data_IF_536468788451
#
_entry.id   IF_536468788451
#
_cell.length_a   1.000
_cell.length_b   1.000
_cell.length_c   1.000
_cell.angle_alpha   90.00
_cell.angle_beta   90.00
_cell.angle_gamma   90.00
#
_symmetry.space_group_name_H-M   'P 1'
#
loop_
_entity.id
_entity.type
_entity.pdbx_description
1 polymer ?
#
# COMPACT_ATOMS: atom_id res chain seq x y z
N UNK A 1 15.65 0.23 -30.22
CA UNK A 1 15.21 -0.80 -29.22
C UNK A 1 14.45 -2.16 -29.84
N UNK A 2 15.65 -3.15 -29.94
CA UNK A 2 15.04 -4.37 -30.75
C UNK A 2 14.72 -5.47 -30.21
N UNK A 3 13.81 -5.94 -30.86
CA UNK A 3 12.67 -6.94 -29.63
C UNK A 3 13.54 -8.48 -30.17
N UNK A 4 14.54 -8.85 -29.21
CA UNK A 4 15.12 -9.78 -29.43
C UNK A 4 14.54 -10.94 -30.38
N UNK A 5 15.69 -11.01 -31.55
CA UNK A 5 15.16 -12.19 -32.94
C UNK A 5 14.22 -11.54 -34.09
N UNK A 6 13.87 -10.16 -33.86
CA UNK A 6 12.94 -9.25 -34.71
C UNK A 6 14.23 -8.81 -35.92
N UNK A 7 14.10 -9.57 -37.05
CA UNK A 7 14.89 -8.66 -38.31
C UNK A 7 14.03 -7.63 -38.87
N UNK A 8 14.98 -6.40 -38.96
CA UNK A 8 14.57 -5.06 -39.62
C UNK A 8 14.42 -5.20 -40.76
N UNK A 9 13.64 -5.24 -41.88
CA UNK A 9 13.34 -4.92 -43.14
C UNK A 9 13.85 -3.50 -43.69
N UNK A 10 13.97 -2.46 -42.95
CA UNK A 10 13.83 -1.53 -43.14
C UNK A 10 15.14 -1.04 -44.07
N UNK A 11 16.20 -1.30 -43.84
CA UNK A 11 17.10 -1.57 -44.80
C UNK A 11 17.24 -2.07 -46.51
N UNK A 12 16.90 -3.25 -46.55
CA UNK A 12 16.01 -4.37 -47.49
C UNK A 12 14.94 -3.43 -48.50
N UNK A 13 14.19 -2.91 -47.60
CA UNK A 13 12.73 -2.00 -48.37
C UNK A 13 13.47 -0.28 -48.86
N UNK A 14 14.43 0.01 -48.39
CA UNK A 14 15.00 1.64 -48.72
C UNK A 14 15.46 0.80 -50.46
N UNK A 15 16.49 -0.33 -50.53
CA UNK A 15 17.29 -0.80 -51.70
C UNK A 15 15.83 -1.10 -52.54
N UNK A 16 14.96 -1.60 -52.61
CA UNK A 16 13.74 -2.12 -53.01
C UNK A 16 12.93 -1.46 -54.07
N UNK A 17 12.91 -1.15 -55.09
CA UNK A 17 11.71 -1.12 -56.03
C UNK A 17 10.54 -1.48 -56.35
N UNK A 18 9.13 -0.89 -56.39
CA UNK A 18 7.81 -1.17 -57.36
C UNK A 18 7.04 -2.07 -56.35
N UNK A 19 6.65 -2.86 -56.42
CA UNK A 19 5.92 -3.87 -56.05
C UNK A 19 6.91 -4.84 -54.73
N UNK A 20 7.71 -5.18 -54.86
CA UNK A 20 9.14 -5.00 -54.01
C UNK A 20 9.07 -4.50 -52.54
N UNK A 21 9.16 -3.39 -52.80
CA UNK A 21 9.35 -2.19 -51.82
C UNK A 21 7.60 -2.51 -51.07
N UNK A 22 6.78 -2.14 -51.71
CA UNK A 22 5.20 -2.42 -51.17
C UNK A 22 5.27 -3.20 -49.60
N UNK A 23 5.67 -4.92 -50.48
CA UNK A 23 5.48 -5.86 -49.82
C UNK A 23 6.71 -5.70 -48.51
N UNK A 24 7.72 -5.32 -48.76
CA UNK A 24 8.68 -5.60 -47.50
C UNK A 24 8.18 -4.40 -46.51
N UNK A 25 7.45 -2.91 -46.82
CA UNK A 25 7.33 -2.57 -45.88
C UNK A 25 5.97 -2.71 -44.97
N UNK A 26 4.91 -3.35 -45.95
CA UNK A 26 3.76 -4.43 -45.32
C UNK A 26 4.04 -5.12 -44.15
N UNK A 27 5.20 -6.09 -44.84
CA UNK A 27 5.38 -6.99 -43.98
C UNK A 27 6.52 -6.76 -42.82
N UNK A 28 7.02 -5.68 -43.13
CA UNK A 28 7.88 -4.57 -41.20
C UNK A 28 6.54 -4.36 -40.08
N UNK A 29 5.33 -3.99 -40.97
CA UNK A 29 4.28 -3.43 -39.87
C UNK A 29 3.94 -4.29 -39.55
N UNK A 30 3.72 -5.65 -40.29
CA UNK A 30 2.66 -6.49 -39.83
C UNK A 30 3.29 -7.58 -38.40
N UNK A 31 4.97 -7.47 -38.92
CA UNK A 31 5.87 -8.09 -37.78
C UNK A 31 6.01 -7.29 -36.62
N UNK A 32 6.02 -6.16 -36.74
CA UNK A 32 6.28 -4.68 -35.56
C UNK A 32 5.15 -4.89 -34.29
N UNK A 33 3.92 -5.04 -35.31
CA UNK A 33 2.35 -5.09 -34.57
C UNK A 33 2.31 -6.57 -33.85
N UNK A 34 3.07 -7.38 -34.63
CA UNK A 34 2.46 -8.80 -33.60
C UNK A 34 3.80 -8.83 -32.67
N UNK A 35 4.87 -8.51 -32.95
CA UNK A 35 6.17 -8.74 -32.10
C UNK A 35 5.36 -7.62 -30.18
N UNK A 36 4.81 -6.36 -30.97
CA UNK A 36 4.55 -5.55 -30.03
C UNK A 36 3.14 -6.09 -28.63
N UNK A 37 2.01 -6.90 -29.86
CA UNK A 37 1.30 -7.51 -28.84
C UNK A 37 1.76 -8.85 -28.25
N UNK A 38 2.53 -9.89 -28.59
CA UNK A 38 3.50 -10.62 -28.34
C UNK A 38 3.89 -10.12 -26.54
N UNK A 39 4.66 -9.06 -27.02
CA UNK A 39 5.19 -8.05 -25.74
C UNK A 39 4.25 -7.78 -24.84
N UNK A 40 3.29 -7.17 -24.99
CA UNK A 40 1.41 -6.87 -24.09
C UNK A 40 1.46 -8.43 -23.58
N UNK A 41 0.78 -9.35 -24.14
CA UNK A 41 0.27 -10.86 -23.72
C UNK A 41 1.11 -11.14 -22.73
N UNK A 42 2.25 -11.64 -23.28
CA UNK A 42 3.68 -11.51 -21.88
C UNK A 42 4.00 -10.81 -21.14
N UNK A 43 3.52 -9.42 -20.61
CA UNK A 43 3.65 -8.27 -19.85
C UNK A 43 2.28 -8.92 -18.85
N UNK A 44 1.18 -8.98 -19.36
CA UNK A 44 -0.35 -9.21 -18.43
C UNK A 44 -0.11 -10.64 -17.93
N UNK A 45 0.75 -11.80 -18.99
CA UNK A 45 0.37 -12.93 -18.23
C UNK A 45 1.61 -12.87 -17.48
N UNK A 46 2.57 -12.30 -17.15
CA UNK A 46 3.61 -12.34 -16.23
C UNK A 46 2.67 -11.62 -14.95
N UNK A 47 1.99 -10.34 -14.99
CA UNK A 47 1.41 -9.79 -14.29
C UNK A 47 0.12 -10.32 -12.90
N UNK A 48 -0.24 -10.99 -14.11
CA UNK A 48 -1.63 -12.12 -13.93
C UNK A 48 -0.76 -12.93 -12.78
N UNK A 49 -0.40 -13.87 -12.70
CA UNK A 49 1.05 -14.96 -12.29
C UNK A 49 1.37 -14.38 -11.10
N UNK A 50 2.14 -12.91 -11.04
CA UNK A 50 2.55 -12.14 -10.12
C UNK A 50 1.31 -12.50 -9.01
N UNK A 51 0.27 -11.82 -9.74
CA UNK A 51 -1.27 -10.91 -9.10
C UNK A 51 -1.14 -12.39 -7.62
N UNK A 52 -1.74 -13.37 -8.41
CA UNK A 52 -2.09 -14.67 -8.32
C UNK A 52 -1.24 -14.98 -7.35
N UNK A 53 -0.19 -15.20 -7.41
CA UNK A 53 1.05 -15.91 -6.56
C UNK A 53 0.72 -14.74 -5.10
N UNK A 54 1.05 -13.59 -5.05
CA UNK A 54 0.34 -12.55 -4.31
C UNK A 54 -0.89 -13.17 -3.22
N UNK A 55 -1.70 -13.16 -4.08
CA UNK A 55 -2.81 -13.36 -2.89
C UNK A 55 -2.65 -14.68 -2.70
N UNK A 56 -2.33 -15.66 -2.85
CA UNK A 56 -2.09 -17.39 -2.16
C UNK A 56 -0.85 -16.95 -1.22
N UNK A 57 0.04 -16.01 -1.36
CA UNK A 57 0.78 -16.16 -0.22
C UNK A 57 0.38 -14.36 0.84
N UNK A 58 -0.51 -14.03 0.40
CA UNK A 58 -1.04 -13.18 1.55
C UNK A 58 -2.52 -13.99 2.36
N UNK A 59 -2.98 -15.06 1.61
CA UNK A 59 -3.76 -15.97 2.30
C UNK A 59 -3.12 -16.92 3.26
N UNK A 60 -1.66 -17.26 2.97
CA UNK A 60 -0.87 -18.05 3.77
C UNK A 60 -0.18 -17.45 4.86
N UNK A 61 -0.60 -15.72 5.24
CA UNK A 61 -0.28 -15.09 6.34
C UNK A 61 1.28 -14.46 5.89
N UNK A 62 2.22 -14.78 4.79
CA UNK A 62 3.66 -14.82 4.46
C UNK A 62 3.92 -13.16 4.93
N UNK A 63 3.42 -12.28 4.05
CA UNK A 63 3.08 -10.86 3.61
C UNK A 63 3.08 -10.43 5.04
N UNK A 64 4.29 -9.87 6.31
CA UNK A 64 4.16 -9.51 7.66
C UNK A 64 4.56 -7.76 7.35
N UNK A 65 4.90 -7.27 5.87
CA UNK A 65 5.43 -5.99 5.84
C UNK A 65 6.78 -5.76 6.64
N UNK A 66 7.33 -4.61 6.67
CA UNK A 66 8.91 -4.30 7.16
C UNK A 66 8.35 -4.59 8.74
N UNK A 67 8.86 -5.25 9.69
CA UNK A 67 9.49 -5.87 10.72
C UNK A 67 9.94 -4.66 11.28
N UNK A 68 9.42 -3.63 12.26
CA UNK A 68 10.33 -3.19 13.22
C UNK A 68 11.14 -3.83 13.82
N UNK A 69 12.23 -2.60 14.22
CA UNK A 69 13.64 -2.69 15.10
C UNK A 69 13.44 -2.68 16.16
N UNK A 70 13.15 -3.48 17.20
CA UNK A 70 13.06 -3.68 19.01
C UNK A 70 13.76 -2.96 19.41
N UNK A 71 15.02 -3.21 19.06
CA UNK A 71 16.23 -2.52 20.07
C UNK A 71 16.32 -0.58 20.02
N UNK A 72 15.84 -0.11 18.65
CA UNK A 72 15.36 1.45 18.32
C UNK A 72 14.30 1.52 18.44
N UNK A 73 13.28 0.99 18.94
CA UNK A 73 12.13 1.26 19.36
C UNK A 73 12.13 1.47 21.17
N UNK A 74 12.99 0.13 21.82
CA UNK A 74 12.99 0.87 23.32
C UNK A 74 13.95 2.07 23.49
N UNK A 75 14.77 2.26 22.80
CA UNK A 75 16.12 3.24 22.87
C UNK A 75 14.68 4.96 22.82
N UNK A 76 13.88 4.63 22.28
CA UNK A 76 13.44 5.81 21.80
C UNK A 76 12.11 5.38 23.11
N UNK A 77 11.56 4.65 23.80
CA UNK A 77 10.39 4.43 24.42
C UNK A 77 11.66 5.17 25.89
N UNK A 78 12.47 4.81 25.89
CA UNK A 78 13.63 4.91 27.27
C UNK A 78 13.89 6.38 27.21
N UNK A 79 14.63 7.34 25.89
CA UNK A 79 14.42 8.51 25.71
C UNK A 79 13.08 9.48 26.19
N UNK A 80 12.04 8.69 25.56
CA UNK A 80 10.63 9.58 25.99
C UNK A 80 10.18 9.49 27.58
N UNK A 81 10.73 8.20 28.31
CA UNK A 81 10.20 8.05 29.27
C UNK A 81 11.54 9.00 30.71
N UNK A 82 12.90 8.88 30.25
CA UNK A 82 13.43 10.18 30.41
C UNK A 82 13.04 11.66 30.51
N UNK A 83 12.26 11.94 29.57
CA UNK A 83 11.83 13.63 29.13
C UNK A 83 12.60 14.28 28.42
N UNK A 84 13.30 13.77 27.48
CA UNK A 84 13.48 14.13 26.31
C UNK A 84 12.19 14.32 25.45
N UNK A 85 12.39 15.99 24.46
CA UNK A 85 11.55 15.95 23.90
C UNK A 85 11.22 15.19 22.41
N UNK A 86 10.34 15.20 22.11
CA UNK A 86 10.08 14.86 20.91
C UNK A 86 11.24 14.51 19.41
N UNK A 87 11.70 15.99 19.51
CA UNK A 87 12.68 16.51 18.41
C UNK A 87 14.31 15.92 18.99
N UNK A 88 14.08 16.01 19.98
CA UNK A 88 15.81 15.80 20.70
C UNK A 88 16.04 13.86 20.65
N UNK A 89 14.52 13.39 20.90
CA UNK A 89 14.58 11.92 20.51
C UNK A 89 15.02 11.41 19.16
N UNK A 90 14.22 12.16 18.23
CA UNK A 90 14.38 12.01 17.04
C UNK A 90 15.29 11.75 16.69
N UNK A 91 16.04 13.15 16.70
CA UNK A 91 17.89 13.33 16.75
C UNK A 91 19.16 11.89 17.03
N UNK A 92 18.49 11.76 18.45
CA UNK A 92 19.30 10.59 19.39
C UNK A 92 19.15 9.46 19.10
N UNK A 93 17.79 9.05 18.27
CA UNK A 93 17.32 7.48 18.19
C UNK A 93 17.74 7.44 16.29
N UNK A 94 18.04 8.26 15.53
CA UNK A 94 17.85 8.42 14.14
C UNK A 94 16.79 7.87 13.55
N UNK A 95 15.65 8.68 14.44
CA UNK A 95 13.73 8.43 13.38
C UNK A 95 13.51 9.78 13.05
N UNK A 96 12.25 9.77 12.33
CA UNK A 96 11.81 10.89 11.88
C UNK A 96 10.75 11.64 13.28
N UNK A 97 10.69 12.57 13.44
CA UNK A 97 9.64 12.79 14.60
C UNK A 97 8.39 12.23 14.46
N UNK A 98 7.77 12.11 13.45
CA UNK A 98 6.72 11.47 12.84
C UNK A 98 6.83 10.31 13.54
N UNK A 99 7.75 9.24 13.18
CA UNK A 99 7.85 7.62 14.06
C UNK A 99 8.21 7.92 15.07
N UNK A 100 8.92 9.22 15.83
CA UNK A 100 8.91 8.97 17.05
C UNK A 100 7.66 9.20 17.82
N UNK A 101 6.39 9.99 17.31
CA UNK A 101 5.02 10.29 18.04
C UNK A 101 4.30 8.87 17.76
N UNK A 102 4.52 8.25 16.83
CA UNK A 102 3.50 7.32 16.26
C UNK A 102 4.06 5.99 17.25
N UNK A 103 5.44 5.83 17.57
CA UNK A 103 5.68 5.08 18.42
C UNK A 103 5.58 5.00 19.99
N UNK A 104 5.72 6.48 20.47
CA UNK A 104 4.78 7.31 21.86
C UNK A 104 3.64 6.69 21.55
N UNK A 105 2.60 7.39 20.88
CA UNK A 105 1.02 7.06 20.83
C UNK A 105 0.89 5.85 20.81
N UNK A 106 1.58 4.59 20.09
CA UNK A 106 1.39 2.80 20.13
C UNK A 106 1.79 2.07 22.04
N UNK A 107 2.68 2.96 22.19
CA UNK A 107 2.91 2.89 23.99
C UNK A 107 2.06 3.18 25.04
N UNK A 108 1.65 4.74 24.58
CA UNK A 108 0.30 5.53 25.48
C UNK A 108 -0.89 4.69 25.78
N UNK A 109 -1.06 4.00 24.49
CA UNK A 109 -1.83 3.11 24.55
C UNK A 109 -2.54 2.23 25.33
N UNK A 110 -1.12 1.55 24.67
CA UNK A 110 -0.72 0.16 25.32
C UNK A 110 -1.25 0.02 27.10
N UNK A 111 -0.04 1.27 27.46
CA UNK A 111 -0.13 1.50 29.34
C UNK A 111 -1.76 2.16 29.63
N UNK A 112 -2.17 2.74 28.68
CA UNK A 112 -3.77 3.30 29.05
C UNK A 112 -4.84 1.72 29.30
N UNK A 113 -4.67 1.24 28.15
CA UNK A 113 -4.90 -0.55 28.36
C UNK A 113 -4.78 -1.37 28.91
N UNK A 114 -3.24 -1.06 29.44
CA UNK A 114 -3.05 -2.04 30.59
C UNK A 114 -3.21 -1.43 32.03
N UNK A 115 -3.54 0.14 32.20
CA UNK A 115 -4.09 0.35 33.66
C UNK A 115 -5.58 0.68 33.69
N UNK A 116 -6.03 -0.23 32.89
CA UNK A 116 -7.76 -0.17 32.98
C UNK A 116 -8.04 1.38 32.38
N UNK A 117 -7.49 2.33 32.10
CA UNK A 117 -8.44 3.59 31.94
C UNK A 117 -9.10 3.75 30.82
N UNK A 118 -10.27 3.43 31.07
CA UNK A 118 -11.88 3.96 30.25
C UNK A 118 -11.83 3.97 28.96
N UNK A 119 -12.62 2.31 28.99
CA UNK A 119 -13.80 2.97 28.01
C UNK A 119 -15.27 3.58 28.94
N UNK A 120 -14.88 4.57 29.40
CA UNK A 120 -15.83 5.44 30.15
C UNK A 120 -16.49 5.88 29.15
N UNK A 121 -18.07 4.94 29.09
CA UNK A 121 -19.06 5.27 28.65
C UNK A 121 -19.60 6.58 28.01
N UNK A 122 -18.76 6.70 26.60
CA UNK A 122 -19.47 7.09 25.46
C UNK A 122 -20.97 6.78 25.34
N UNK A 123 -22.01 7.56 25.54
CA UNK A 123 -23.41 7.26 25.83
C UNK A 123 -23.09 6.71 24.51
N UNK A 124 -23.52 5.78 23.96
CA UNK A 124 -24.16 5.64 22.86
C UNK A 124 -25.09 6.51 22.36
N UNK A 125 -25.29 6.77 21.22
CA UNK A 125 -26.56 7.35 20.44
C UNK A 125 -28.12 6.48 20.74
N UNK A 126 -27.77 5.39 20.98
CA UNK A 126 -29.14 4.38 21.45
C UNK A 126 -28.82 5.11 23.07
N UNK A 127 -27.81 5.13 23.83
CA UNK A 127 -28.27 5.80 25.50
C UNK A 127 -28.92 7.40 25.64
N UNK A 128 -28.27 7.89 24.68
CA UNK A 128 -28.95 9.53 24.88
C UNK A 128 -30.67 9.31 24.05
N UNK A 129 -30.94 8.55 23.14
CA UNK A 129 -31.84 8.32 22.80
C UNK A 129 -33.01 7.74 23.63
N UNK A 130 -32.23 6.47 24.15
CA UNK A 130 -33.69 6.40 25.26
C UNK A 130 -33.75 7.30 26.64
N UNK A 131 -33.02 8.48 26.71
CA UNK A 131 -33.15 9.39 27.77
C UNK A 131 -34.51 10.63 27.63
N UNK A 132 -34.45 10.60 26.02
CA UNK A 132 -35.24 11.52 25.71
C UNK A 132 -36.67 10.62 25.40
N UNK A 133 -36.53 9.28 25.30
CA UNK A 133 -38.26 9.08 25.26
C UNK A 133 -39.13 8.45 26.31
N UNK A 134 -38.20 8.95 27.43
CA UNK A 134 -38.88 8.47 28.90
C UNK A 134 -40.13 10.06 29.19
N UNK A 135 -39.63 10.92 29.36
CA UNK A 135 -40.93 12.20 29.59
C UNK A 135 -41.94 12.05 28.95
N UNK A 136 -42.10 11.59 27.86
CA UNK A 136 -43.38 11.87 27.36
C UNK A 136 -44.42 11.07 27.60
N UNK A 137 -44.21 9.91 29.16
CA UNK A 137 -44.67 9.47 29.49
C UNK A 137 -45.66 9.29 30.29
N UNK A 138 -45.34 10.43 31.01
CA UNK A 138 -45.69 10.78 32.48
C UNK A 138 -46.82 12.07 32.55
N UNK A 139 -47.01 13.02 31.37
CA UNK A 139 -48.11 14.21 31.43
C UNK A 139 -49.43 13.49 30.97
N UNK A 140 -49.88 12.37 30.27
CA UNK A 140 -50.91 11.43 30.19
C UNK A 140 -51.84 11.00 31.28
N UNK A 141 -51.31 11.09 32.66
CA UNK A 141 -51.93 10.36 33.56
C UNK A 141 -51.56 11.43 34.87
N UNK A 142 -52.34 12.53 34.74
CA UNK A 142 -52.63 13.51 35.67
C UNK A 142 -54.26 14.12 35.30
#
# INVERSE_FOLDING_TARGET
>A
LAVPGVVDLSDLAAEAQGVAKIVLEAVQIMLFRLALQMARDDYEDRRERQRQGIELARQAGRYKGRRADPKRRAQVVALRKSGYSINKTAELAGYSAAQVKRIWAEVSQAEAKQHGAFVEDALTEADALAAVGQDERQEERA
#
